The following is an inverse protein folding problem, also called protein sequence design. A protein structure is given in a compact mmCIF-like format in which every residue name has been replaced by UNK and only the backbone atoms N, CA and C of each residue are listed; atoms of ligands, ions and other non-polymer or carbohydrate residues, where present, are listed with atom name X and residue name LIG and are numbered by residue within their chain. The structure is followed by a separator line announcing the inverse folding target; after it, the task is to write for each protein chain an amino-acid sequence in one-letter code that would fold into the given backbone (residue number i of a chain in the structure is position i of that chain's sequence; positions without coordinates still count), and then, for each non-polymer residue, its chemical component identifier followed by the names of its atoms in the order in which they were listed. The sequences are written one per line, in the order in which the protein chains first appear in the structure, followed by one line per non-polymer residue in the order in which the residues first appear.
data_IF_098463615803
#
_entry.id   IF_098463615803
#
_cell.length_a   1.000
_cell.length_b   1.000
_cell.length_c   1.000
_cell.angle_alpha   90.00
_cell.angle_beta   90.00
_cell.angle_gamma   90.00
#
_symmetry.space_group_name_H-M   'P 1'
#
loop_
_entity.id
_entity.type
_entity.pdbx_description
1 polymer ?
#
# COMPACT_ATOMS: atom_id res chain seq x y z
N UNK A 1 11.86 14.23 24.63
CA UNK A 1 10.14 15.36 25.43
C UNK A 1 10.79 16.56 26.12
N UNK A 2 11.76 16.36 27.27
CA UNK A 2 12.48 17.63 28.07
C UNK A 2 12.69 18.43 27.06
N UNK A 3 13.41 18.44 26.36
CA UNK A 3 14.75 19.81 25.72
C UNK A 3 13.56 20.38 24.69
N UNK A 4 12.17 19.64 24.09
CA UNK A 4 11.30 19.99 23.21
C UNK A 4 9.94 20.60 24.42
N UNK A 5 10.28 20.61 25.54
CA UNK A 5 9.15 21.28 26.09
C UNK A 5 7.93 20.94 26.54
N UNK A 6 7.54 19.16 25.29
CA UNK A 6 6.47 18.95 25.26
C UNK A 6 5.98 17.93 26.85
N UNK A 7 6.85 17.97 28.06
CA UNK A 7 6.15 16.97 28.96
C UNK A 7 4.97 17.08 29.60
N UNK A 8 4.55 17.89 29.39
CA UNK A 8 3.25 18.19 29.90
C UNK A 8 1.96 18.94 28.48
N UNK A 9 2.78 18.42 27.10
CA UNK A 9 2.02 19.19 26.47
C UNK A 9 0.90 18.09 26.10
N UNK A 10 -0.19 18.70 24.40
CA UNK A 10 -0.76 17.44 23.96
C UNK A 10 -0.09 17.60 22.40
N UNK A 11 0.08 15.71 22.80
CA UNK A 11 0.58 15.02 21.50
C UNK A 11 -0.02 14.74 20.88
N UNK A 12 -0.26 14.85 19.46
CA UNK A 12 -1.07 14.68 18.64
C UNK A 12 -0.06 12.62 17.69
N UNK A 13 -0.91 11.85 17.64
CA UNK A 13 -0.36 10.66 17.83
C UNK A 13 -0.87 9.82 16.04
N UNK A 14 -0.69 9.51 14.94
CA UNK A 14 -0.59 8.81 13.55
C UNK A 14 -0.72 7.03 14.06
N UNK A 15 -1.34 6.70 13.18
CA UNK A 15 -1.53 5.11 13.31
C UNK A 15 -2.42 4.50 14.32
N UNK A 16 -2.69 5.12 15.42
CA UNK A 16 -3.51 4.21 16.36
C UNK A 16 -5.13 4.19 15.88
N UNK A 17 -5.52 4.67 14.85
CA UNK A 17 -6.02 4.59 14.36
C UNK A 17 -6.63 3.16 12.81
N UNK A 18 -7.62 1.80 13.24
CA UNK A 18 -7.72 1.05 12.18
C UNK A 18 -7.54 1.45 10.84
N UNK A 19 -6.64 0.51 10.29
CA UNK A 19 -6.23 0.22 8.82
C UNK A 19 -6.72 -0.79 7.94
N UNK A 20 -7.87 -0.96 7.62
CA UNK A 20 -8.26 -2.49 7.05
C UNK A 20 -7.85 -2.49 5.57
N UNK A 21 -7.15 -3.81 5.24
CA UNK A 21 -7.91 -5.04 6.04
C UNK A 21 -6.72 -5.39 7.17
N UNK A 22 -5.02 -4.80 6.63
CA UNK A 22 -4.11 -5.43 7.15
C UNK A 22 -4.10 -5.19 8.57
N UNK A 23 -4.47 -4.05 8.91
CA UNK A 23 -3.80 -3.28 10.64
C UNK A 23 -5.35 -2.65 11.40
N UNK A 24 -5.92 -3.83 11.91
CA UNK A 24 -7.72 -3.08 12.57
C UNK A 24 -7.21 -2.65 13.44
N UNK A 25 -5.93 -3.17 14.19
CA UNK A 25 -5.53 -2.57 15.70
C UNK A 25 -5.11 -1.38 16.11
N UNK A 26 -4.44 -0.59 14.45
CA UNK A 26 -3.65 0.27 14.11
C UNK A 26 -2.10 -0.09 13.64
N UNK A 27 -1.25 0.94 13.30
CA UNK A 27 -0.20 0.51 13.03
C UNK A 27 1.30 0.70 13.50
N UNK A 28 0.67 1.16 15.11
CA UNK A 28 2.07 1.38 15.93
C UNK A 28 2.25 0.23 16.83
N UNK A 29 3.38 -0.89 16.28
CA UNK A 29 3.82 -1.91 17.21
C UNK A 29 3.33 -1.69 18.88
N UNK A 30 2.82 -2.77 19.78
CA UNK A 30 2.48 -2.53 20.74
C UNK A 30 3.36 -2.09 22.01
N UNK A 31 4.59 -3.06 21.97
CA UNK A 31 6.03 -3.22 22.54
C UNK A 31 6.56 -1.19 22.45
N UNK A 32 6.82 -0.79 20.99
CA UNK A 32 6.83 0.44 20.84
C UNK A 32 5.99 1.87 21.41
N UNK A 33 4.71 0.95 21.27
CA UNK A 33 4.09 1.88 22.52
C UNK A 33 3.59 2.55 23.74
N UNK A 34 3.93 1.00 24.02
CA UNK A 34 4.03 0.77 25.43
C UNK A 34 5.46 1.50 26.40
N UNK A 35 6.48 1.84 25.46
CA UNK A 35 7.76 2.57 26.06
C UNK A 35 7.21 4.07 26.06
N UNK A 36 6.29 4.08 25.35
CA UNK A 36 6.03 5.73 24.91
C UNK A 36 4.70 6.18 26.19
N UNK A 37 3.98 5.19 26.47
CA UNK A 37 2.79 5.61 27.59
C UNK A 37 3.63 5.49 29.08
N UNK A 38 4.47 4.19 29.36
CA UNK A 38 5.19 4.26 30.66
C UNK A 38 6.43 5.19 30.66
N UNK A 39 6.64 6.40 29.99
CA UNK A 39 7.81 7.30 30.08
C UNK A 39 7.07 7.96 31.82
N UNK A 40 7.75 8.64 32.61
CA UNK A 40 7.10 9.90 33.31
C UNK A 40 6.88 11.10 32.64
N UNK A 41 6.26 11.20 32.05
CA UNK A 41 5.17 11.91 31.70
C UNK A 41 3.80 12.54 31.71
N UNK A 42 3.42 14.13 31.85
CA UNK A 42 1.79 14.59 32.06
C UNK A 42 1.45 14.83 30.54
N UNK A 43 1.76 14.45 29.14
CA UNK A 43 1.83 14.82 28.16
C UNK A 43 0.70 13.97 28.30
N UNK A 44 -0.40 14.82 26.91
CA UNK A 44 -1.64 14.32 26.63
C UNK A 44 -1.57 13.65 25.01
N UNK A 45 -1.55 12.53 25.07
CA UNK A 45 -1.51 11.79 23.90
C UNK A 45 -2.87 11.71 22.90
N UNK A 46 -2.90 12.24 21.85
CA UNK A 46 -4.18 12.26 20.84
C UNK A 46 -4.47 11.68 20.11
N UNK A 47 -4.96 10.76 19.19
CA UNK A 47 -4.93 10.09 18.12
C UNK A 47 -5.41 11.12 17.38
N UNK A 48 -4.63 11.58 15.97
CA UNK A 48 -4.89 12.70 14.81
C UNK A 48 -4.88 12.29 13.76
N UNK A 49 -4.82 10.60 13.23
CA UNK A 49 -4.14 9.99 12.27
C UNK A 49 -5.54 10.48 11.06
N UNK A 50 -6.66 10.38 11.27
CA UNK A 50 -7.48 11.07 10.43
C UNK A 50 -8.13 12.74 10.24
N UNK A 51 -7.40 13.33 10.77
CA UNK A 51 -7.52 14.79 11.12
C UNK A 51 -6.01 14.82 10.21
N UNK A 52 -5.02 14.60 10.43
CA UNK A 52 -3.74 14.90 10.20
C UNK A 52 -3.93 14.16 8.37
N UNK A 53 -4.58 13.37 7.75
CA UNK A 53 -5.05 12.82 6.71
C UNK A 53 -5.94 13.97 6.15
N UNK A 54 -6.37 14.40 6.44
CA UNK A 54 -7.37 15.67 6.30
C UNK A 54 -6.81 16.81 5.38
N UNK A 55 -5.61 17.02 6.66
CA UNK A 55 -4.89 18.17 6.34
C UNK A 55 -4.23 18.09 5.08
N UNK A 56 -3.43 17.00 5.01
CA UNK A 56 -2.44 16.53 3.98
C UNK A 56 -3.25 16.06 2.67
N UNK A 57 -4.77 16.21 2.21
CA UNK A 57 -5.16 15.83 1.13
C UNK A 57 -4.85 17.24 0.30
N UNK A 58 -4.70 18.04 -0.33
CA UNK A 58 -4.49 19.06 -0.60
C UNK A 58 -2.79 18.99 -1.25
N UNK A 59 -2.92 18.33 -2.26
CA UNK A 59 -1.69 18.42 -3.31
C UNK A 59 -0.99 20.24 -3.58
N UNK A 60 0.21 20.30 -3.44
CA UNK A 60 0.87 20.49 -4.24
C UNK A 60 1.17 21.18 -5.58
N UNK A 61 1.37 21.76 -6.90
CA UNK A 61 1.57 21.03 -8.04
C UNK A 61 2.85 20.47 -8.30
N UNK A 62 4.41 20.38 -7.56
CA UNK A 62 4.84 19.63 -7.66
C UNK A 62 4.46 17.76 -7.21
N UNK A 63 4.01 17.76 -6.05
CA UNK A 63 3.66 16.80 -5.42
C UNK A 63 2.41 15.82 -6.56
N UNK A 64 1.64 16.79 -7.17
CA UNK A 64 0.63 16.57 -8.50
C UNK A 64 1.83 16.13 -9.57
N UNK A 65 2.71 16.76 -10.01
CA UNK A 65 3.14 16.02 -10.57
C UNK A 65 4.31 14.96 -10.65
N UNK A 66 4.67 14.36 -9.25
CA UNK A 66 4.91 13.20 -8.89
C UNK A 66 3.90 12.05 -8.88
N UNK A 67 2.84 12.75 -8.76
CA UNK A 67 1.28 11.53 -9.19
C UNK A 67 1.50 11.56 -10.46
N UNK A 68 1.12 12.25 -10.95
CA UNK A 68 1.44 12.16 -12.36
C UNK A 68 2.23 11.36 -13.53
N UNK A 69 3.45 11.28 -13.13
CA UNK A 69 4.78 10.43 -13.26
C UNK A 69 4.15 9.16 -12.72
N UNK A 70 4.16 9.01 -11.47
CA UNK A 70 3.62 7.21 -10.76
C UNK A 70 2.24 6.93 -11.90
N UNK A 71 1.47 7.90 -12.08
CA UNK A 71 0.33 7.29 -12.77
C UNK A 71 0.65 6.51 -14.38
N UNK A 72 1.66 7.74 -15.05
CA UNK A 72 2.09 7.33 -16.35
C UNK A 72 3.35 6.22 -16.50
N UNK A 73 3.20 5.86 -15.03
CA UNK A 73 4.33 4.19 -15.12
C UNK A 73 3.01 3.01 -15.03
N UNK A 74 2.09 3.33 -14.01
CA UNK A 74 0.98 2.46 -14.05
C UNK A 74 0.37 2.18 -15.50
N UNK A 75 0.23 3.21 -16.17
CA UNK A 75 0.01 3.08 -17.78
C UNK A 75 0.41 2.03 -18.18
N UNK A 76 1.70 2.66 -18.13
CA UNK A 76 2.90 1.65 -18.84
C UNK A 76 3.08 0.30 -18.82
N UNK A 77 3.03 -0.16 -17.23
CA UNK A 77 2.62 -1.80 -16.32
C UNK A 77 1.51 -2.16 -17.01
N UNK A 78 0.32 -1.33 -17.25
CA UNK A 78 -0.87 -1.87 -17.81
C UNK A 78 -0.96 -2.40 -19.33
N UNK A 79 -0.38 -1.57 -19.86
CA UNK A 79 0.05 -1.44 -21.29
C UNK A 79 0.73 -3.10 -21.81
N UNK A 80 2.04 -3.34 -21.01
CA UNK A 80 2.39 -4.70 -21.24
C UNK A 80 1.97 -6.04 -20.24
N UNK A 81 1.20 -5.92 -19.46
CA UNK A 81 0.06 -6.86 -18.68
C UNK A 81 -0.81 -7.10 -19.82
N UNK A 82 -1.34 -6.26 -20.53
CA UNK A 82 -2.09 -6.37 -22.28
C UNK A 82 -1.27 -6.85 -23.13
N UNK A 83 -0.43 -6.48 -23.37
CA UNK A 83 0.52 -7.09 -24.81
C UNK A 83 0.94 -8.84 -24.17
N UNK A 84 1.32 -9.31 -23.07
CA UNK A 84 1.52 -10.14 -22.55
C UNK A 84 0.67 -10.87 -22.70
N UNK A 85 -0.74 -10.72 -22.09
CA UNK A 85 -1.94 -11.52 -21.82
C UNK A 85 -2.63 -12.59 -23.37
N UNK A 86 -2.24 -13.81 -22.82
CA UNK A 86 -2.70 -14.40 -24.26
C UNK A 86 -3.39 -16.19 -23.47
N UNK A 87 -4.40 -16.18 -24.40
CA UNK A 87 -4.09 -17.57 -24.47
C UNK A 87 -3.60 -18.79 -23.98
N UNK A 88 -3.34 -19.66 -22.72
CA UNK A 88 -1.92 -20.35 -22.20
C UNK A 88 -0.93 -19.48 -21.75
N UNK A 89 -1.03 -18.23 -21.72
CA UNK A 89 -0.27 -17.66 -20.73
C UNK A 89 -0.60 -17.32 -19.37
N UNK A 90 0.72 -17.81 -18.09
CA UNK A 90 0.43 -17.15 -16.99
C UNK A 90 -0.33 -16.01 -16.37
N UNK A 91 -0.34 -16.19 -15.05
CA UNK A 91 -1.05 -15.10 -14.61
C UNK A 91 0.66 -14.43 -14.58
N UNK A 92 1.61 -15.09 -13.62
CA UNK A 92 2.94 -15.08 -13.11
C UNK A 92 4.05 -14.60 -13.98
N UNK A 93 3.59 -14.60 -15.52
CA UNK A 93 3.79 -13.81 -16.94
C UNK A 93 3.41 -12.35 -16.76
N UNK A 94 2.12 -11.95 -16.85
CA UNK A 94 1.35 -11.06 -16.91
C UNK A 94 2.15 -10.50 -16.02
N UNK A 95 1.97 -10.33 -14.97
CA UNK A 95 2.63 -9.99 -13.30
C UNK A 95 4.52 -9.78 -13.90
N UNK A 96 4.51 -10.38 -13.85
CA UNK A 96 6.47 -10.40 -14.22
C UNK A 96 6.65 -9.09 -15.44
N UNK A 97 6.16 -9.87 -16.00
CA UNK A 97 6.23 -8.31 -17.30
C UNK A 97 5.46 -6.86 -16.81
N UNK A 98 4.78 -6.68 -15.95
CA UNK A 98 4.57 -5.75 -15.22
C UNK A 98 5.41 -5.07 -14.11
N UNK A 99 5.95 -6.22 -13.35
CA UNK A 99 6.95 -6.03 -12.91
C UNK A 99 8.56 -5.30 -13.49
N UNK A 100 8.52 -5.94 -14.20
CA UNK A 100 9.99 -5.46 -15.03
C UNK A 100 10.16 -4.35 -15.78
N UNK A 101 8.46 -4.01 -16.17
CA UNK A 101 8.32 -2.58 -16.55
C UNK A 101 8.45 -1.39 -15.39
N UNK A 102 7.91 -1.37 -14.35
CA UNK A 102 8.16 -0.92 -12.93
C UNK A 102 9.34 -0.67 -12.46
N UNK A 103 10.83 -1.74 -12.39
CA UNK A 103 11.65 -1.64 -12.49
C UNK A 103 12.97 -0.49 -13.55
N UNK A 104 11.76 -0.83 -15.05
CA UNK A 104 13.04 -0.60 -15.91
C UNK A 104 12.51 1.11 -15.88
N UNK A 105 11.36 1.61 -15.50
CA UNK A 105 11.19 3.04 -14.98
C UNK A 105 11.47 3.45 -13.38
N UNK A 106 12.22 2.47 -12.90
CA UNK A 106 13.11 2.97 -11.20
C UNK A 106 12.50 3.01 -10.35
N UNK A 107 11.11 2.27 -10.72
CA UNK A 107 9.69 2.40 -9.26
C UNK A 107 9.59 0.68 -9.12
N UNK A 108 8.86 0.43 -7.90
CA UNK A 108 8.40 -0.76 -7.60
C UNK A 108 6.69 -0.75 -7.85
N UNK A 109 6.04 -1.87 -7.81
CA UNK A 109 5.07 -2.05 -7.60
C UNK A 109 4.73 -2.86 -6.49
N UNK A 110 4.55 -2.72 -4.93
CA UNK A 110 4.63 -3.15 -4.10
C UNK A 110 2.89 -4.41 -4.04
N UNK A 111 2.18 -3.99 -4.25
CA UNK A 111 0.77 -4.58 -4.19
C UNK A 111 0.65 -4.47 -5.76
N UNK A 112 0.28 -5.49 -6.68
CA UNK A 112 -0.65 -5.60 -7.74
C UNK A 112 -1.74 -7.03 -7.21
N UNK A 113 -2.81 -5.93 -7.41
CA UNK A 113 -4.29 -7.01 -7.75
C UNK A 113 -4.41 -7.68 -8.93
N UNK A 114 -4.48 -9.18 -9.38
CA UNK A 114 -4.56 -9.35 -10.73
C UNK A 114 -5.42 -11.15 -10.47
N UNK A 115 -6.13 -11.12 -11.31
CA UNK A 115 -6.75 -12.30 -11.36
C UNK A 115 -7.40 -12.61 -12.61
N UNK A 116 -7.25 -13.89 -13.23
CA UNK A 116 -7.80 -14.45 -14.52
C UNK A 116 -8.87 -15.76 -14.43
N UNK A 117 -9.86 -15.68 -15.20
CA UNK A 117 -10.83 -16.81 -14.89
C UNK A 117 -11.83 -16.59 -14.28
N UNK A 118 -12.46 -17.63 -13.59
CA UNK A 118 -13.57 -17.47 -12.36
C UNK A 118 -13.34 -17.58 -11.27
N UNK A 119 -12.01 -17.35 -11.21
CA UNK A 119 -11.56 -17.20 -9.30
C UNK A 119 -11.90 -15.94 -9.26
N UNK A 120 -12.44 -15.61 -7.84
CA UNK A 120 -13.04 -13.87 -7.34
C UNK A 120 -11.70 -13.42 -6.44
N UNK A 121 -10.80 -13.93 -6.05
CA UNK A 121 -10.02 -12.93 -4.90
C UNK A 121 -8.90 -12.62 -5.74
N UNK A 122 -8.60 -11.42 -6.33
CA UNK A 122 -7.50 -10.76 -6.89
C UNK A 122 -6.68 -10.31 -5.65
N UNK A 123 -6.88 -10.89 -4.37
CA UNK A 123 -5.97 -10.08 -3.54
C UNK A 123 -4.59 -11.05 -3.36
N UNK A 124 -4.06 -12.14 -3.58
CA UNK A 124 -3.18 -13.09 -3.73
C UNK A 124 -2.07 -12.72 -4.50
N UNK A 125 -0.44 -13.46 -4.05
CA UNK A 125 0.09 -13.30 -5.26
C UNK A 125 -0.35 -14.72 -6.25
N UNK A 126 0.06 -13.96 -7.46
CA UNK A 126 -0.55 -14.82 -8.45
C UNK A 126 -0.09 -16.10 -8.56
N UNK A 127 -0.88 -16.94 -8.68
CA UNK A 127 -0.55 -18.96 -8.31
C UNK A 127 -0.14 -18.98 -9.49
N UNK A 128 1.43 -19.26 -9.12
CA UNK A 128 1.76 -19.98 -9.84
C UNK A 128 1.31 -21.68 -10.49
N UNK A 129 0.35 -21.62 -11.95
CA UNK A 129 -0.35 -22.09 -12.74
C UNK A 129 -1.27 -23.38 -11.82
N UNK A 130 -2.58 -22.93 -12.46
CA UNK A 130 -3.88 -23.91 -12.41
C UNK A 130 -4.37 -23.38 -13.73
N UNK A 131 -3.69 -24.10 -14.56
CA UNK A 131 -4.32 -24.20 -15.52
C UNK A 131 -5.94 -24.92 -15.09
N UNK A 132 -6.98 -24.55 -15.31
CA UNK A 132 -8.14 -25.13 -14.99
C UNK A 132 -8.79 -25.67 -16.59
N UNK A 133 -7.88 -27.38 -16.46
CA UNK A 133 -8.71 -28.23 -17.32
C UNK A 133 -10.28 -28.15 -17.55
N UNK A 134 -10.36 -26.93 -18.76
CA UNK A 134 -12.00 -27.31 -19.08
C UNK A 134 -12.28 -28.61 -19.63
N UNK A 135 -13.15 -29.54 -18.85
CA UNK A 135 -13.64 -30.69 -18.98
C UNK A 135 -13.98 -30.61 -20.48
N UNK A 136 -13.61 -31.18 -21.82
CA UNK A 136 -14.53 -31.38 -23.04
C UNK A 136 -15.19 -32.16 -22.82
N UNK A 137 -16.45 -31.76 -23.23
CA UNK A 137 -17.83 -32.77 -23.49
C UNK A 137 -17.69 -33.89 -24.81
#
# INVERSE_FOLDING_TARGET
MTDLGLRKGSIGVMGLDPYLPAHPEGRIPYPFWDTVVKQPTGADFRNVGHAFARLMMPLSDEEIAVVRHAARIGDAMAEAMVATAAPGVSEADVVAAATATAYRHGTLAPYMHFSSGPAPSASGQPTAGRFSSAKTS
#
